data_IF_870560213581
#
_entry.id   IF_870560213581
#
_cell.length_a   1.000
_cell.length_b   1.000
_cell.length_c   1.000
_cell.angle_alpha   90.00
_cell.angle_beta   90.00
_cell.angle_gamma   90.00
#
_symmetry.space_group_name_H-M   'P 1'
#
loop_
_entity.id
_entity.type
_entity.pdbx_description
1 polymer ?
#
# COMPACT_ATOMS: atom_id res chain seq x y z
N UNK A 1 -27.47 -49.07 -0.40
CA UNK A 1 -28.35 -48.16 0.59
C UNK A 1 -27.71 -47.19 0.44
N UNK A 2 -27.13 -45.88 0.41
CA UNK A 2 -26.50 -44.58 0.86
C UNK A 2 -25.03 -44.92 0.67
N UNK A 3 -24.48 -43.90 0.05
CA UNK A 3 -23.80 -42.87 -0.22
C UNK A 3 -23.16 -42.66 0.71
N UNK A 4 -21.97 -42.12 0.73
CA UNK A 4 -21.69 -40.59 0.84
C UNK A 4 -19.88 -40.60 0.01
N UNK A 5 -19.81 -39.58 -1.35
CA UNK A 5 -18.91 -39.05 -1.80
C UNK A 5 -18.19 -37.82 -0.80
N UNK A 6 -17.28 -37.62 -0.28
CA UNK A 6 -16.19 -36.52 -0.22
C UNK A 6 -14.87 -36.57 -1.11
N UNK A 7 -15.18 -35.56 -2.32
CA UNK A 7 -14.22 -34.66 -2.41
C UNK A 7 -13.64 -33.79 -1.34
N UNK A 8 -12.72 -34.00 -1.05
CA UNK A 8 -12.27 -32.87 -0.46
C UNK A 8 -10.77 -32.61 -1.12
N UNK A 9 -10.66 -31.18 -1.57
CA UNK A 9 -10.26 -30.63 -2.68
C UNK A 9 -9.04 -29.10 -1.42
N UNK A 10 -8.06 -30.12 -1.11
CA UNK A 10 -6.96 -29.47 -0.56
C UNK A 10 -6.31 -29.15 -1.41
N UNK A 11 -6.57 -27.38 -1.42
CA UNK A 11 -6.11 -26.56 -2.36
C UNK A 11 -5.23 -25.90 -1.04
N UNK A 12 -3.83 -26.70 -1.67
CA UNK A 12 -2.44 -26.03 -0.73
C UNK A 12 -2.19 -24.79 -0.49
N UNK A 13 -1.82 -23.95 0.29
CA UNK A 13 -1.40 -22.59 0.80
C UNK A 13 -0.59 -22.12 0.36
N UNK A 14 -0.01 -21.85 -1.16
CA UNK A 14 0.74 -21.19 -1.10
C UNK A 14 0.54 -19.43 -0.68
N UNK A 15 0.74 -18.63 -0.01
CA UNK A 15 1.22 -17.57 0.05
C UNK A 15 1.72 -17.00 1.51
N UNK A 16 2.54 -17.49 2.08
CA UNK A 16 3.40 -16.58 3.15
C UNK A 16 4.75 -16.50 2.53
N UNK A 17 4.68 -14.93 2.85
CA UNK A 17 6.22 -14.27 3.12
C UNK A 17 6.54 -13.11 2.15
N UNK A 18 5.31 -12.42 3.26
CA UNK A 18 5.84 -11.41 3.42
C UNK A 18 6.70 -10.46 3.87
N UNK A 19 8.12 -11.00 4.79
CA UNK A 19 8.87 -10.24 5.29
C UNK A 19 9.28 -9.09 5.41
N UNK A 20 8.85 -8.57 6.51
CA UNK A 20 9.37 -7.09 7.03
C UNK A 20 10.80 -6.52 6.75
N UNK A 21 10.86 -6.27 5.56
CA UNK A 21 12.12 -5.39 5.07
C UNK A 21 11.55 -4.18 5.18
N UNK A 22 12.78 -3.53 5.94
CA UNK A 22 11.89 -1.90 6.04
C UNK A 22 11.31 -1.02 4.75
N UNK A 23 10.99 0.05 5.02
CA UNK A 23 10.56 1.19 3.64
C UNK A 23 11.26 1.34 2.86
N UNK A 24 12.40 1.11 3.35
CA UNK A 24 13.20 1.43 2.13
C UNK A 24 14.06 0.27 1.28
N UNK A 25 14.01 -0.08 0.10
CA UNK A 25 14.81 -1.04 -0.28
C UNK A 25 14.23 -1.12 -2.07
N UNK A 26 14.92 -1.98 -3.23
CA UNK A 26 15.00 -1.37 -4.45
C UNK A 26 13.46 -1.87 -4.59
N UNK A 27 12.26 -1.55 -5.32
CA UNK A 27 11.48 -1.59 -5.42
C UNK A 27 11.41 -2.24 -6.78
N UNK A 28 10.76 -3.37 -7.47
CA UNK A 28 11.67 -4.28 -8.59
C UNK A 28 10.25 -4.25 -9.59
N UNK A 29 8.44 -3.99 -8.78
CA UNK A 29 7.16 -4.07 -9.29
C UNK A 29 6.41 -3.03 -8.71
N UNK A 30 5.13 -2.96 -9.39
CA UNK A 30 4.06 -2.40 -8.40
C UNK A 30 3.50 -2.76 -7.93
N UNK A 31 3.75 -3.88 -7.24
CA UNK A 31 3.22 -4.40 -6.16
C UNK A 31 4.20 -4.52 -4.76
N UNK A 32 5.58 -4.30 -5.13
CA UNK A 32 6.16 -3.60 -4.29
C UNK A 32 6.02 -2.01 -3.78
N UNK A 33 5.87 -1.13 -4.79
CA UNK A 33 5.12 -0.14 -4.88
C UNK A 33 4.23 -0.08 -3.81
N UNK A 34 3.39 -0.44 -4.25
CA UNK A 34 1.68 -0.61 -3.85
C UNK A 34 1.90 -0.61 -2.13
N UNK A 35 2.87 -1.87 -1.82
CA UNK A 35 2.93 -2.10 -0.22
C UNK A 35 3.84 -1.05 0.38
N UNK A 36 4.79 -0.44 -0.21
CA UNK A 36 5.23 0.56 0.39
C UNK A 36 4.54 2.04 0.30
N UNK A 37 4.22 2.30 -0.31
CA UNK A 37 2.71 3.47 -0.02
C UNK A 37 2.08 2.68 0.95
N UNK A 38 0.82 1.81 0.98
CA UNK A 38 0.44 1.11 2.02
C UNK A 38 0.94 1.20 3.51
N UNK A 39 2.25 0.90 3.36
CA UNK A 39 2.63 0.86 4.90
C UNK A 39 3.17 2.27 5.32
N UNK A 40 3.36 3.10 4.83
CA UNK A 40 3.34 4.21 4.65
C UNK A 40 2.08 4.92 4.96
N UNK A 41 1.07 5.02 4.07
CA UNK A 41 -0.24 5.42 4.35
C UNK A 41 -0.95 5.29 6.01
N UNK A 42 -0.21 3.65 6.46
CA UNK A 42 -0.97 3.12 7.41
C UNK A 42 0.17 4.30 8.96
N UNK A 43 1.15 4.22 8.80
CA UNK A 43 1.84 5.30 9.56
C UNK A 43 1.46 6.92 10.22
N UNK A 44 0.78 7.41 8.57
CA UNK A 44 1.05 8.84 8.70
C UNK A 44 -0.67 9.14 8.70
N UNK A 45 -1.45 7.86 8.43
CA UNK A 45 -2.35 8.23 8.19
C UNK A 45 -3.21 8.03 9.45
N UNK A 46 -4.61 8.67 9.74
CA UNK A 46 -5.44 8.24 11.50
C UNK A 46 -6.13 6.65 11.47
N UNK A 47 -5.77 6.59 12.60
CA UNK A 47 -5.72 4.51 13.27
C UNK A 47 -6.91 3.99 12.76
N UNK A 48 -8.03 4.77 12.34
CA UNK A 48 -9.45 3.97 11.59
C UNK A 48 -9.30 4.07 10.27
N UNK A 49 -8.43 3.99 9.44
CA UNK A 49 -8.46 4.60 7.93
C UNK A 49 -8.25 2.84 7.28
N UNK A 50 -9.34 2.41 6.95
CA UNK A 50 -9.59 1.10 5.64
C UNK A 50 -8.76 2.24 4.74
N UNK A 51 -7.65 1.54 4.28
CA UNK A 51 -7.09 1.85 2.87
C UNK A 51 -6.95 0.49 1.85
N UNK A 52 -7.56 0.67 0.45
CA UNK A 52 -7.52 -0.06 -0.65
C UNK A 52 -6.67 0.39 -1.90
N UNK A 53 -5.90 -0.71 -2.86
CA UNK A 53 -6.00 0.28 -3.84
C UNK A 53 -6.62 0.45 -5.21
N UNK A 54 -6.45 1.94 -5.70
CA UNK A 54 -6.98 1.88 -6.93
C UNK A 54 -5.99 1.28 -7.98
N UNK A 55 -6.45 0.32 -8.48
CA UNK A 55 -5.22 -0.48 -9.73
C UNK A 55 -5.97 0.27 -10.87
N UNK A 56 -6.86 0.99 -11.21
CA UNK A 56 -7.06 1.56 -12.39
C UNK A 56 -6.02 2.83 -12.56
N UNK A 57 -5.85 3.63 -11.38
CA UNK A 57 -4.80 5.11 -11.26
C UNK A 57 -3.51 4.13 -10.93
N UNK A 58 -3.20 3.00 -10.31
CA UNK A 58 -1.93 3.16 -9.72
C UNK A 58 -1.25 2.86 -11.62
N UNK A 59 -0.02 2.93 -11.50
CA UNK A 59 0.57 2.84 -12.43
C UNK A 59 2.51 3.30 -12.21
N UNK A 60 3.04 2.66 -13.39
CA UNK A 60 4.61 2.44 -13.67
C UNK A 60 4.73 4.26 -14.47
N UNK A 61 5.50 5.01 -14.39
CA UNK A 61 5.52 6.21 -14.92
C UNK A 61 7.37 6.95 -15.13
N UNK A 62 7.94 6.54 -15.61
CA UNK A 62 8.99 7.25 -16.46
C UNK A 62 10.61 6.30 -15.20
N UNK A 63 10.85 6.92 -14.15
CA UNK A 63 11.53 6.19 -13.39
C UNK A 63 10.73 6.40 -11.84
N UNK A 64 9.62 6.66 -11.81
CA UNK A 64 8.79 6.77 -10.66
C UNK A 64 7.28 5.48 -10.79
N UNK A 65 6.78 4.66 -9.77
CA UNK A 65 5.62 4.46 -9.55
C UNK A 65 4.43 5.27 -9.11
N UNK A 66 3.48 5.57 -9.63
CA UNK A 66 2.24 6.06 -8.99
C UNK A 66 1.25 5.51 -8.50
N UNK A 67 1.46 5.41 -6.97
CA UNK A 67 0.58 4.56 -6.34
C UNK A 67 -0.99 5.53 -5.89
N UNK A 68 -2.02 5.21 -6.03
CA UNK A 68 -3.29 5.31 -5.83
C UNK A 68 -3.98 4.72 -4.65
N UNK A 69 -4.52 4.97 -3.78
CA UNK A 69 -5.49 4.19 -2.43
C UNK A 69 -6.44 4.88 -2.28
N UNK A 70 -7.80 4.26 -1.67
CA UNK A 70 -8.43 4.65 -1.67
C UNK A 70 -8.78 4.41 0.13
N UNK A 71 -9.20 5.65 0.90
CA UNK A 71 -9.08 5.90 2.01
C UNK A 71 -10.37 5.90 2.60
N UNK A 72 -10.94 4.88 3.31
CA UNK A 72 -12.15 4.89 4.16
C UNK A 72 -12.17 4.94 5.21
N UNK A 73 -12.87 5.64 6.35
CA UNK A 73 -13.18 5.88 7.55
C UNK A 73 -14.73 5.73 7.99
N UNK A 74 -15.18 6.08 9.07
CA UNK A 74 -16.79 5.98 9.66
C UNK A 74 -17.27 7.33 9.14
N UNK A 75 -16.27 8.27 8.48
CA UNK A 75 -16.84 9.45 8.75
C UNK A 75 -16.43 10.30 6.96
N UNK A 76 -15.71 10.16 6.76
CA UNK A 76 -15.36 10.23 5.15
C UNK A 76 -14.72 9.48 4.26
N UNK A 77 -14.82 9.32 2.37
CA UNK A 77 -13.93 8.87 1.88
C UNK A 77 -13.03 9.58 1.38
N UNK A 78 -11.41 9.07 0.69
CA UNK A 78 -10.67 9.97 -0.22
C UNK A 78 -10.23 8.89 -0.64
N UNK A 79 -8.88 9.65 -1.10
CA UNK A 79 -7.87 9.14 -1.69
C UNK A 79 -6.11 9.70 -0.93
N UNK A 80 -5.13 8.69 -1.14
CA UNK A 80 -3.36 8.89 -1.36
C UNK A 80 -3.24 8.97 -2.66
N UNK A 81 -2.46 9.42 -2.48
CA UNK A 81 -1.84 9.55 -3.83
C UNK A 81 0.17 9.44 -3.22
N UNK A 82 0.97 8.21 -3.85
CA UNK A 82 2.31 8.63 -3.14
C UNK A 82 3.35 8.37 -4.85
N UNK A 83 4.38 8.76 -4.70
CA UNK A 83 5.50 8.99 -6.04
C UNK A 83 6.34 7.37 -5.31
N UNK A 84 6.66 6.35 -5.88
CA UNK A 84 7.71 5.59 -5.40
C UNK A 84 8.86 5.47 -6.59
N UNK A 85 9.94 6.48 -6.13
CA UNK A 85 11.13 5.89 -7.08
C UNK A 85 11.28 4.58 -7.80
N UNK A 86 12.28 3.92 -8.26
CA UNK A 86 12.78 2.54 -8.74
C UNK A 86 13.41 2.37 -7.04
N UNK A 87 14.41 3.27 -6.87
CA UNK A 87 15.05 2.95 -5.52
C UNK A 87 14.03 2.04 -4.19
N UNK A 88 13.23 2.49 -4.56
CA UNK A 88 11.94 2.27 -3.41
C UNK A 88 11.26 3.60 -2.12
N UNK A 89 12.09 4.66 -2.58
CA UNK A 89 12.04 5.50 -1.79
C UNK A 89 10.40 6.70 -2.40
N UNK A 90 9.74 6.60 -0.81
CA UNK A 90 8.63 7.67 -1.82
C UNK A 90 9.01 9.15 -1.59
N UNK A 91 9.04 9.61 -3.21
CA UNK A 91 9.73 10.98 -3.45
C UNK A 91 8.76 12.08 -3.28
N UNK A 92 7.28 11.54 -2.88
CA UNK A 92 5.94 12.23 -3.00
C UNK A 92 4.52 11.52 -2.59
N UNK A 93 4.23 12.31 -1.44
CA UNK A 93 3.03 11.67 -0.59
C UNK A 93 1.46 13.05 -0.03
N UNK A 94 0.69 12.58 -0.71
CA UNK A 94 -0.32 13.21 -0.28
C UNK A 94 -1.81 12.59 0.27
N UNK A 95 -2.38 12.75 0.71
CA UNK A 95 -3.38 12.40 1.86
C UNK A 95 -4.17 13.49 2.24
N UNK A 96 -5.18 14.08 1.23
CA UNK A 96 -6.02 15.51 1.96
C UNK A 96 -6.70 14.98 3.08
N UNK A 97 -6.84 15.22 4.25
CA UNK A 97 -8.03 15.19 5.13
C UNK A 97 -7.61 14.38 6.05
N UNK A 98 -6.86 13.22 5.78
CA UNK A 98 -6.68 11.77 6.68
C UNK A 98 -5.32 11.85 7.14
N UNK A 99 -4.78 12.51 7.02
CA UNK A 99 -3.00 12.99 7.86
C UNK A 99 -3.44 13.54 9.11
N UNK A 100 -2.85 12.97 10.13
CA UNK A 100 -2.53 12.78 12.11
C UNK A 100 -2.55 14.39 12.24
N UNK A 101 -1.99 15.54 11.46
CA UNK A 101 -1.34 16.65 11.70
C UNK A 101 -0.22 17.04 11.66
N UNK A 102 0.52 17.50 10.27
CA UNK A 102 1.90 17.32 9.83
C UNK A 102 3.31 17.67 10.38
N UNK A 103 3.66 17.04 11.06
CA UNK A 103 5.17 16.80 11.77
C UNK A 103 5.35 16.00 10.78
N UNK A 104 5.85 14.89 10.42
CA UNK A 104 6.53 14.20 9.37
C UNK A 104 7.53 14.48 8.48
N UNK A 105 7.00 15.61 7.70
CA UNK A 105 7.92 15.52 6.48
C UNK A 105 8.68 16.73 6.64
N UNK A 106 9.38 16.73 7.56
CA UNK A 106 10.27 17.53 7.80
C UNK A 106 11.88 17.10 7.97
N UNK A 107 12.09 15.65 7.99
CA UNK A 107 12.90 15.17 7.36
C UNK A 107 13.37 14.43 6.59
N UNK A 108 12.87 14.04 5.68
CA UNK A 108 13.31 13.50 4.06
C UNK A 108 13.41 14.85 3.26
N UNK A 109 13.47 16.05 3.12
CA UNK A 109 13.82 17.17 2.68
C UNK A 109 15.24 17.62 3.07
N UNK A 110 16.12 17.17 2.99
CA UNK A 110 17.76 17.46 3.40
C UNK A 110 18.74 16.22 3.17
N UNK A 111 18.74 16.41 1.53
CA UNK A 111 20.29 15.73 1.37
C UNK A 111 20.04 15.75 0.12
#
# INVERSE_FOLDING_TARGET
MHAVRVLATALLVFFISGCDKGLQGDVRDLGEAIEHCRQYSKKVLISDVVISVDQLSTREQGNVYKVFLNLDNQKQHGYASCEVDMSGLIVSYSAPGFNKNTGAFSQFSNN
#
